data_IF_223454029560
#
_entry.id   IF_223454029560
#
_cell.length_a   1.000
_cell.length_b   1.000
_cell.length_c   1.000
_cell.angle_alpha   90.00
_cell.angle_beta   90.00
_cell.angle_gamma   90.00
#
_symmetry.space_group_name_H-M   'P 1'
#
loop_
_entity.id
_entity.type
_entity.pdbx_description
1 polymer ?
#
# COMPACT_ATOMS: atom_id res chain seq x y z
N UNK A 1 -1.40 -1.74 5.60
CA UNK A 1 -2.49 -2.20 6.92
C UNK A 1 -2.55 -3.41 6.86
N UNK A 2 -2.53 -3.89 8.36
CA UNK A 2 -3.28 -5.21 8.70
C UNK A 2 -4.19 -5.09 9.99
N UNK A 3 -5.64 -5.86 9.66
CA UNK A 3 -6.25 -6.21 11.08
C UNK A 3 -6.01 -7.25 11.92
N UNK A 4 -5.82 -7.18 13.16
CA UNK A 4 -5.27 -8.04 14.41
C UNK A 4 -6.34 -8.56 15.21
N UNK A 5 -7.08 -9.74 15.28
CA UNK A 5 -8.36 -9.85 15.66
C UNK A 5 -8.07 -10.42 16.95
N UNK A 6 -7.03 -10.15 17.78
CA UNK A 6 -6.56 -10.53 19.08
C UNK A 6 -6.70 -9.10 19.64
N UNK A 7 -6.32 -8.17 19.26
CA UNK A 7 -5.93 -7.04 19.97
C UNK A 7 -7.66 -6.36 19.32
N UNK A 8 -8.26 -6.81 18.55
CA UNK A 8 -9.23 -5.54 18.09
C UNK A 8 -8.69 -3.97 17.22
N UNK A 9 -7.73 -4.16 16.84
CA UNK A 9 -7.03 -3.24 15.85
C UNK A 9 -6.67 -2.98 14.72
N UNK A 10 -6.16 -2.36 14.13
CA UNK A 10 -5.78 -2.05 13.00
C UNK A 10 -4.28 -1.95 12.88
N UNK A 11 -3.05 -2.52 12.71
CA UNK A 11 -1.82 -2.43 12.25
C UNK A 11 -1.39 -1.36 11.53
N UNK A 12 -1.12 0.09 11.32
CA UNK A 12 -0.89 0.91 9.89
C UNK A 12 0.88 0.85 10.41
N UNK A 13 1.63 0.09 9.18
CA UNK A 13 3.03 0.57 9.39
C UNK A 13 3.58 1.39 8.10
N UNK A 14 4.26 2.36 7.90
CA UNK A 14 4.32 3.46 6.94
C UNK A 14 5.92 3.54 7.64
N UNK A 15 7.02 3.85 5.90
CA UNK A 15 7.96 4.27 5.42
C UNK A 15 7.83 5.78 5.39
N UNK A 16 8.15 6.91 6.39
CA UNK A 16 8.05 8.47 5.90
C UNK A 16 9.47 8.82 6.61
N UNK A 17 9.81 9.84 5.47
CA UNK A 17 11.08 10.70 6.14
C UNK A 17 12.44 10.32 6.68
N UNK A 18 12.60 8.62 6.27
CA UNK A 18 13.72 7.41 6.86
C UNK A 18 13.53 6.90 8.34
N UNK A 19 12.06 7.29 8.66
CA UNK A 19 11.70 6.16 9.64
C UNK A 19 10.58 5.64 9.52
N UNK A 20 10.43 4.53 10.31
CA UNK A 20 9.54 3.52 10.06
C UNK A 20 8.38 4.16 11.08
N UNK A 21 7.14 3.97 11.23
CA UNK A 21 6.26 4.52 11.56
C UNK A 21 5.50 3.71 11.96
N UNK A 22 5.26 2.90 13.31
CA UNK A 22 4.22 1.59 13.62
C UNK A 22 2.78 2.68 14.12
N UNK A 23 1.70 2.11 13.90
CA UNK A 23 0.42 2.93 14.47
C UNK A 23 -0.47 1.88 15.10
N UNK A 24 -0.95 1.76 16.47
CA UNK A 24 -2.51 1.28 16.08
C UNK A 24 -3.19 1.74 15.87
N UNK A 25 -4.47 1.57 15.62
CA UNK A 25 -5.63 2.28 15.14
C UNK A 25 -6.67 1.41 15.67
N UNK A 26 -7.94 1.99 16.07
CA UNK A 26 -9.10 1.71 16.82
C UNK A 26 -9.97 3.06 15.99
N UNK A 27 -11.30 2.25 15.90
CA UNK A 27 -12.71 3.05 15.74
C UNK A 27 -12.85 4.22 14.92
N UNK A 28 -13.02 5.37 15.42
CA UNK A 28 -12.66 6.47 14.25
C UNK A 28 -11.96 7.16 13.25
N UNK A 29 -10.60 6.54 14.11
CA UNK A 29 -9.28 6.76 13.22
C UNK A 29 -9.37 6.11 11.95
N UNK A 30 -9.90 4.87 12.06
CA UNK A 30 -9.76 3.80 11.19
C UNK A 30 -10.94 4.14 10.20
N UNK A 31 -11.76 4.56 10.02
CA UNK A 31 -13.30 4.72 9.41
C UNK A 31 -12.26 6.44 8.74
N UNK A 32 -12.16 7.22 9.40
CA UNK A 32 -11.10 8.22 8.54
C UNK A 32 -10.68 8.23 7.39
N UNK A 33 -8.91 7.37 7.78
CA UNK A 33 -7.98 6.82 6.73
C UNK A 33 -8.61 5.65 6.13
N UNK A 34 -9.39 4.90 5.98
CA UNK A 34 -10.33 4.55 5.15
C UNK A 34 -11.53 5.20 3.86
N UNK A 35 -12.22 6.30 4.94
CA UNK A 35 -12.61 7.41 3.93
C UNK A 35 -12.24 8.06 3.04
N UNK A 36 -10.60 8.82 3.59
CA UNK A 36 -9.50 9.24 3.26
C UNK A 36 -8.99 8.90 1.88
N UNK A 37 -8.76 7.47 1.97
CA UNK A 37 -7.93 6.47 0.98
C UNK A 37 -9.07 6.16 -0.18
N UNK A 38 -10.47 5.87 0.36
CA UNK A 38 -11.47 5.80 -0.95
C UNK A 38 -11.64 6.97 -1.95
N UNK A 39 -11.41 8.14 -1.11
CA UNK A 39 -11.62 9.74 -2.26
C UNK A 39 -10.00 9.68 -2.85
N UNK A 40 -8.75 9.53 -2.21
CA UNK A 40 -7.51 9.79 -2.68
C UNK A 40 -7.25 9.16 -3.88
N UNK A 41 -8.20 7.83 -4.43
CA UNK A 41 -7.77 7.06 -5.12
C UNK A 41 -7.83 5.43 -4.93
N UNK A 42 -7.49 4.34 -5.81
CA UNK A 42 -7.31 3.18 -6.13
C UNK A 42 -6.93 2.76 -4.64
N UNK A 43 -6.78 1.41 -3.83
CA UNK A 43 -6.37 1.16 -3.02
C UNK A 43 -6.27 -0.67 -2.99
N UNK A 44 -5.18 -1.02 -2.93
CA UNK A 44 -5.01 -2.92 -3.59
C UNK A 44 -4.92 -3.32 -1.78
N UNK A 45 -5.13 -4.46 -1.65
CA UNK A 45 -5.28 -5.19 -0.52
C UNK A 45 -4.29 -6.43 -1.24
N UNK A 46 -3.03 -6.77 -0.92
CA UNK A 46 -2.14 -8.20 -0.93
C UNK A 46 -1.49 -8.51 0.08
N UNK A 47 -1.65 -9.76 0.24
CA UNK A 47 -0.78 -10.48 1.30
C UNK A 47 0.32 -11.53 0.34
N UNK A 48 1.24 -11.44 1.65
CA UNK A 48 2.77 -12.17 1.12
C UNK A 48 2.63 -12.91 2.04
N UNK A 49 3.33 -14.32 2.16
CA UNK A 49 3.82 -15.13 2.73
C UNK A 49 5.38 -14.56 2.94
N UNK A 50 5.93 -14.50 3.96
CA UNK A 50 6.86 -14.32 4.59
C UNK A 50 7.89 -15.76 3.51
N UNK A 51 8.57 -15.00 3.11
CA UNK A 51 9.99 -15.93 2.37
C UNK A 51 11.61 -16.04 2.85
N UNK A 52 11.47 -16.94 3.32
CA UNK A 52 13.35 -16.79 3.95
C UNK A 52 14.05 -15.86 3.09
N UNK A 53 15.09 -15.88 3.38
CA UNK A 53 16.07 -15.20 2.78
C UNK A 53 15.54 -14.04 1.65
N UNK A 54 14.57 -13.24 2.07
CA UNK A 54 14.05 -11.96 1.67
C UNK A 54 15.51 -10.85 2.26
N UNK A 55 16.50 -10.51 1.72
CA UNK A 55 17.50 -10.03 1.62
C UNK A 55 16.57 -8.33 1.38
N UNK A 56 16.24 -8.15 2.57
CA UNK A 56 16.37 -6.36 2.72
C UNK A 56 17.75 -5.60 2.85
N UNK A 57 17.46 -5.46 1.04
CA UNK A 57 18.58 -4.52 1.14
C UNK A 57 18.14 -3.21 1.68
N UNK A 58 18.82 -3.14 3.28
CA UNK A 58 18.48 -1.57 4.05
C UNK A 58 19.42 -0.71 3.62
N UNK A 59 20.08 -0.63 2.10
CA UNK A 59 20.26 0.77 1.58
C UNK A 59 18.66 1.42 1.80
N UNK A 60 18.98 2.33 2.96
CA UNK A 60 17.45 2.89 3.22
C UNK A 60 16.32 3.33 2.18
N UNK A 61 15.60 2.77 2.72
CA UNK A 61 14.49 3.23 1.19
C UNK A 61 14.02 5.04 1.43
N UNK A 62 14.49 5.55 0.21
CA UNK A 62 14.40 6.87 0.44
C UNK A 62 12.81 7.23 0.17
N UNK A 63 12.36 6.14 -0.04
CA UNK A 63 10.83 6.45 -0.93
C UNK A 63 9.84 5.27 -0.36
N UNK A 64 8.78 5.65 0.68
CA UNK A 64 7.98 4.75 0.82
C UNK A 64 7.70 3.34 -0.29
N UNK A 65 7.58 3.44 -1.90
CA UNK A 65 7.22 2.14 -2.83
C UNK A 65 8.42 1.76 -2.28
N UNK A 66 9.60 2.19 -2.80
CA UNK A 66 10.72 0.85 -2.54
C UNK A 66 10.99 0.43 -1.26
N UNK A 67 10.47 0.59 -0.15
CA UNK A 67 10.33 -0.24 1.54
C UNK A 67 8.87 -1.05 0.86
N UNK A 68 7.78 -0.61 0.45
CA UNK A 68 6.71 -1.46 0.40
C UNK A 68 7.19 -2.44 -0.64
N UNK A 69 7.88 -2.33 -1.44
CA UNK A 69 8.10 -3.76 -2.47
C UNK A 69 9.30 -4.48 -2.19
N UNK A 70 10.10 -4.27 -1.04
CA UNK A 70 11.28 -5.08 -0.01
C UNK A 70 10.34 -5.65 0.80
N UNK A 71 8.90 -5.25 1.61
CA UNK A 71 8.64 -6.26 2.70
C UNK A 71 7.81 -6.96 1.75
N UNK A 72 6.93 -6.83 1.06
CA UNK A 72 6.26 -7.41 0.25
C UNK A 72 7.24 -8.35 -1.06
N UNK A 73 8.30 -8.55 -0.63
CA UNK A 73 9.19 -9.63 -1.46
C UNK A 73 9.45 -9.08 -3.04
N UNK A 74 9.30 -8.35 -3.88
CA UNK A 74 8.93 -8.25 -4.88
C UNK A 74 10.11 -7.47 -5.78
N UNK A 75 10.50 -8.89 -6.70
CA UNK A 75 11.88 -8.23 -7.21
C UNK A 75 11.26 -7.48 -8.70
N UNK A 76 10.99 -6.27 -8.63
CA UNK A 76 10.71 -5.08 -9.34
C UNK A 76 12.54 -4.34 -9.55
N UNK A 77 12.39 -3.48 -10.77
CA UNK A 77 13.73 -2.07 -10.44
C UNK A 77 13.71 -1.44 -9.76
N UNK A 78 14.62 -0.75 -9.44
CA UNK A 78 15.06 0.01 -8.26
C UNK A 78 13.95 1.34 -8.51
N UNK A 79 13.55 1.86 -9.03
CA UNK A 79 12.99 3.14 -9.09
C UNK A 79 11.72 2.30 -9.65
N UNK A 80 11.12 2.19 -8.61
CA UNK A 80 9.17 2.09 -8.67
C UNK A 80 8.64 2.88 -8.26
N UNK A 81 7.09 4.02 -9.31
CA UNK A 81 6.67 4.63 -8.94
C UNK A 81 5.17 4.29 -8.21
N UNK A 82 4.42 5.09 -7.21
CA UNK A 82 3.43 4.06 -6.81
C UNK A 82 2.79 3.71 -7.82
N UNK A 83 2.27 3.82 -8.87
CA UNK A 83 1.56 2.99 -9.63
C UNK A 83 2.05 1.60 -10.80
N UNK A 84 3.50 2.20 -10.38
CA UNK A 84 3.71 0.49 -11.38
C UNK A 84 3.92 -0.42 -10.07
N UNK A 85 4.18 0.09 -8.34
CA UNK A 85 3.78 -1.00 -7.39
C UNK A 85 2.29 -1.81 -7.54
N UNK A 86 1.47 -0.63 -7.90
CA UNK A 86 -0.10 -1.23 -7.71
C UNK A 86 -0.24 -1.95 -8.69
N UNK A 87 -0.15 -1.64 -10.19
CA UNK A 87 -0.04 -2.40 -11.12
C UNK A 87 0.46 -3.98 -10.92
N UNK A 88 1.96 -4.06 -10.33
CA UNK A 88 2.39 -4.95 -10.02
C UNK A 88 1.39 -5.99 -9.20
N UNK A 89 1.21 -4.82 -8.06
CA UNK A 89 0.36 -6.07 -6.61
C UNK A 89 -1.09 -6.66 -7.85
N UNK A 90 -1.68 -5.91 -8.47
CA UNK A 90 -3.19 -6.12 -9.20
C UNK A 90 -2.60 -7.55 -9.90
N UNK A 91 -1.76 -7.12 -10.79
CA UNK A 91 -1.01 -8.82 -11.52
C UNK A 91 -0.96 -9.47 -10.81
N UNK A 92 -0.11 -9.32 -9.51
CA UNK A 92 -0.09 -11.02 -9.21
C UNK A 92 -1.18 -10.90 -8.00
N UNK A 93 -2.61 -10.98 -7.54
CA UNK A 93 -3.86 -11.71 -6.93
C UNK A 93 -4.33 -10.51 -6.09
N UNK A 94 -3.29 -8.55 -6.01
CA UNK A 94 -4.09 -8.21 -5.17
C UNK A 94 -5.48 -7.84 -5.31
N UNK A 95 -5.94 -7.89 -4.71
CA UNK A 95 -7.38 -7.41 -4.65
C UNK A 95 -7.81 -6.07 -4.40
N UNK A 96 -8.33 -5.27 -5.25
CA UNK A 96 -9.19 -4.47 -5.19
C UNK A 96 -10.23 -3.14 -3.94
N UNK A 97 -9.73 -2.84 -2.97
CA UNK A 97 -10.49 -2.82 -2.06
C UNK A 97 -11.38 -1.44 -2.35
N UNK A 98 -10.59 -0.34 -2.70
CA UNK A 98 -11.17 0.93 -3.45
C UNK A 98 -11.01 0.93 -5.03
N UNK A 99 -11.98 1.41 -5.50
CA UNK A 99 -11.46 1.66 -7.03
C UNK A 99 -12.43 2.92 -7.14
N UNK A 100 -12.51 4.17 -7.49
CA UNK A 100 -12.85 5.27 -8.22
C UNK A 100 -13.44 4.73 -9.14
N UNK A 101 -14.84 4.73 -9.08
CA UNK A 101 -15.45 4.86 -10.25
C UNK A 101 -15.31 5.95 -11.47
N UNK A 102 -14.92 5.41 -12.45
CA UNK A 102 -13.93 6.52 -13.52
C UNK A 102 -15.17 7.06 -13.51
N UNK A 103 -15.27 8.41 -13.33
CA UNK A 103 -16.01 9.45 -13.51
C UNK A 103 -15.37 9.45 -15.30
N UNK A 104 -17.19 9.05 -15.86
CA UNK A 104 -16.88 9.04 -17.36
C UNK A 104 -16.21 10.19 -18.33
N UNK A 105 -15.33 10.41 -18.98
CA UNK A 105 -14.43 11.12 -19.45
C UNK A 105 -15.17 12.41 -19.42
N UNK A 106 -15.14 13.88 -18.67
CA UNK A 106 -15.36 14.85 -19.70
C UNK A 106 -14.35 15.28 -21.16
N UNK A 107 -15.33 14.80 -21.61
CA UNK A 107 -14.86 14.97 -23.05
C UNK A 107 -14.63 15.90 -23.88
N UNK A 108 -13.49 16.83 -23.69
CA UNK A 108 -13.55 17.97 -24.75
C UNK A 108 -13.15 17.54 -26.08
N UNK A 109 -14.03 17.49 -27.28
CA UNK A 109 -13.49 17.38 -28.35
C UNK A 109 -14.05 19.18 -29.07
N UNK A 110 -12.91 19.62 -29.63
CA UNK A 110 -12.36 20.67 -30.63
C UNK A 110 -11.51 22.20 -29.68
#
# INVERSE_FOLDING_TARGET
>A
MRYDPNMDCWILCEWLGFRLHIELLRGEKVEALFHQASQSGGMVSYESEYRDGLALNFRMPIYCVTWAKHLLGLQLCPAVTPYQLFCALRNRGGSVMFEQEKRNGFFWKR
#
